data_IF_202005273524
#
_entry.id   IF_202005273524
#
_cell.length_a   1.000
_cell.length_b   1.000
_cell.length_c   1.000
_cell.angle_alpha   90.00
_cell.angle_beta   90.00
_cell.angle_gamma   90.00
#
_symmetry.space_group_name_H-M   'P 1'
#
loop_
_entity.id
_entity.type
_entity.pdbx_description
1 polymer ?
#
# COMPACT_ATOMS: atom_id res chain seq x y z
N UNK A 1 9.15 -18.69 -6.79
CA UNK A 1 7.89 -18.54 -6.91
C UNK A 1 7.18 -16.72 -6.47
N UNK A 2 6.91 -16.18 -7.63
CA UNK A 2 6.37 -14.82 -7.22
C UNK A 2 4.70 -15.24 -6.76
N UNK A 3 4.32 -13.86 -6.52
CA UNK A 3 3.35 -13.89 -5.71
C UNK A 3 1.86 -14.16 -6.40
N UNK A 4 2.12 -14.06 -8.01
CA UNK A 4 0.97 -14.31 -8.97
C UNK A 4 1.38 -16.05 -9.27
N UNK A 5 2.30 -16.52 -9.05
CA UNK A 5 2.46 -18.20 -9.52
C UNK A 5 1.59 -18.59 -7.86
N UNK A 6 1.67 -18.05 -6.36
CA UNK A 6 1.16 -18.65 -5.35
C UNK A 6 -0.21 -18.12 -5.45
N UNK A 7 -0.81 -17.25 -5.83
CA UNK A 7 -2.45 -17.06 -6.12
C UNK A 7 -2.94 -18.03 -7.48
N UNK A 8 -2.19 -18.39 -8.40
CA UNK A 8 -2.75 -19.16 -9.44
C UNK A 8 -2.46 -21.16 -8.89
N UNK A 9 -1.40 -20.90 -7.83
CA UNK A 9 -1.91 -22.39 -6.73
C UNK A 9 -2.95 -22.25 -6.58
N UNK A 10 -3.12 -21.38 -5.59
CA UNK A 10 -4.69 -21.40 -4.80
C UNK A 10 -5.97 -21.10 -5.72
N UNK A 11 -5.82 -20.87 -6.83
CA UNK A 11 -6.96 -20.81 -8.11
C UNK A 11 -6.95 -22.49 -8.09
N UNK A 12 -6.47 -23.02 -8.50
CA UNK A 12 -6.09 -24.78 -8.80
C UNK A 12 -6.85 -25.06 -7.43
N UNK A 13 -6.51 -25.08 -6.60
CA UNK A 13 -6.74 -25.49 -5.57
C UNK A 13 -8.61 -25.18 -5.04
N UNK A 14 -8.83 -24.12 -5.80
CA UNK A 14 -10.17 -23.93 -5.64
C UNK A 14 -10.92 -24.61 -6.96
N UNK A 15 -10.43 -24.75 -8.05
CA UNK A 15 -11.19 -25.31 -9.10
C UNK A 15 -11.35 -26.75 -8.86
N UNK A 16 -10.41 -27.38 -8.18
CA UNK A 16 -10.10 -28.72 -8.06
C UNK A 16 -11.46 -29.27 -7.20
N UNK A 17 -11.71 -28.02 -5.92
CA UNK A 17 -12.37 -28.78 -4.93
C UNK A 17 -13.75 -28.59 -5.73
N UNK A 18 -13.88 -27.55 -6.51
CA UNK A 18 -15.27 -27.31 -7.06
C UNK A 18 -15.52 -28.42 -7.93
N UNK A 19 -14.96 -29.42 -8.20
CA UNK A 19 -15.15 -30.46 -9.29
C UNK A 19 -16.24 -31.29 -8.58
N UNK A 20 -16.44 -31.86 -7.13
CA UNK A 20 -16.77 -32.77 -6.62
C UNK A 20 -18.47 -32.21 -6.85
N UNK A 21 -19.23 -33.31 -5.34
CA UNK A 21 -20.77 -33.40 -6.01
C UNK A 21 -21.20 -32.32 -5.23
N UNK A 22 -22.20 -31.36 -6.08
CA UNK A 22 -22.97 -30.51 -5.57
C UNK A 22 -23.43 -30.26 -3.92
N UNK A 23 -23.71 -30.76 -3.68
CA UNK A 23 -24.08 -31.04 -1.87
C UNK A 23 -23.21 -30.95 -1.41
N UNK A 24 -21.47 -30.75 -1.38
CA UNK A 24 -20.63 -31.14 -0.32
C UNK A 24 -19.40 -29.78 -1.01
N UNK A 25 -19.88 -29.08 -1.58
CA UNK A 25 -19.18 -27.74 -2.38
C UNK A 25 -19.15 -26.64 -1.53
N UNK A 26 -18.51 -26.54 -0.11
CA UNK A 26 -18.66 -26.15 1.04
C UNK A 26 -16.93 -25.38 0.71
N UNK A 27 -16.51 -24.37 -0.18
CA UNK A 27 -15.87 -23.71 -0.68
C UNK A 27 -15.59 -22.37 0.55
N UNK A 28 -14.31 -21.95 1.26
CA UNK A 28 -13.88 -20.85 1.62
C UNK A 28 -12.48 -20.50 1.55
N UNK A 29 -12.55 -19.52 0.78
CA UNK A 29 -11.03 -19.34 0.38
C UNK A 29 -10.20 -17.95 1.47
N UNK A 30 -9.42 -17.77 2.10
CA UNK A 30 -8.83 -16.66 2.60
C UNK A 30 -7.05 -16.53 1.79
N UNK A 31 -7.35 -14.93 1.26
CA UNK A 31 -6.21 -14.92 0.86
C UNK A 31 -5.80 -13.76 1.33
N UNK A 32 -4.69 -14.10 2.30
CA UNK A 32 -3.98 -12.64 3.21
C UNK A 32 -2.79 -12.30 1.74
N UNK A 33 -2.38 -10.94 2.12
CA UNK A 33 -1.09 -10.22 1.12
C UNK A 33 -0.36 -9.29 1.99
N UNK A 34 0.91 -9.76 2.08
CA UNK A 34 1.68 -8.75 2.60
C UNK A 34 2.42 -8.10 1.93
N UNK A 35 2.33 -6.40 2.27
CA UNK A 35 3.13 -5.77 1.11
C UNK A 35 4.35 -5.04 2.03
N UNK A 36 5.72 -5.98 1.09
CA UNK A 36 7.11 -5.46 1.61
C UNK A 36 7.43 -4.25 1.85
N UNK A 37 8.33 -4.12 2.32
CA UNK A 37 8.59 -2.53 2.75
C UNK A 37 7.78 -1.92 2.63
N UNK A 38 6.41 -1.65 2.86
CA UNK A 38 5.29 -0.58 2.54
C UNK A 38 5.25 0.62 3.28
N UNK A 39 6.32 1.18 4.47
CA UNK A 39 6.12 2.69 4.77
C UNK A 39 7.33 2.88 4.09
N UNK A 40 8.53 1.61 3.78
CA UNK A 40 9.32 3.28 3.02
C UNK A 40 9.32 2.70 1.16
N UNK A 41 8.39 1.96 1.22
CA UNK A 41 7.68 2.34 -0.59
C UNK A 41 6.32 2.93 -0.57
N UNK A 42 6.01 3.59 0.24
CA UNK A 42 4.99 4.58 0.13
C UNK A 42 4.55 5.30 -1.01
N UNK A 43 3.86 5.74 -2.27
CA UNK A 43 3.69 6.43 -3.03
C UNK A 43 3.52 7.54 -2.54
N UNK A 44 4.91 8.61 -2.92
CA UNK A 44 4.12 10.18 -2.54
C UNK A 44 2.85 10.84 -3.48
N UNK A 45 2.83 10.43 -4.53
CA UNK A 45 2.47 10.76 -5.56
C UNK A 45 0.54 10.67 -5.24
N UNK A 46 0.17 8.54 -4.57
CA UNK A 46 -0.89 8.71 -4.14
C UNK A 46 -1.19 9.71 -2.52
N UNK A 47 -0.14 9.95 -1.99
CA UNK A 47 -0.65 10.73 -0.66
C UNK A 47 -0.91 12.09 -1.25
N UNK A 48 -0.08 12.53 -2.19
CA UNK A 48 -0.21 13.58 -2.56
C UNK A 48 -1.72 14.22 -2.86
N UNK A 49 -2.38 13.22 -4.12
CA UNK A 49 -3.48 13.17 -4.41
C UNK A 49 -4.71 12.65 -3.32
N UNK A 50 -4.77 11.80 -2.26
CA UNK A 50 -5.49 11.78 -1.36
C UNK A 50 -5.57 13.25 -0.35
N UNK A 51 -4.28 14.08 -0.54
CA UNK A 51 -4.07 15.41 0.72
C UNK A 51 -5.07 16.18 -0.57
N UNK A 52 -5.02 16.38 -1.76
CA UNK A 52 -5.73 17.73 -2.17
C UNK A 52 -7.23 16.72 -2.69
N UNK A 53 -7.71 15.61 -2.25
CA UNK A 53 -9.00 15.33 -1.74
C UNK A 53 -9.57 15.61 -0.75
N UNK A 54 -8.67 15.60 0.39
CA UNK A 54 -9.15 15.75 1.90
C UNK A 54 -9.58 17.19 1.71
N UNK A 55 -10.44 17.07 2.96
CA UNK A 55 -11.36 18.59 3.24
C UNK A 55 -10.63 19.71 4.26
N UNK A 56 -9.38 19.09 4.81
CA UNK A 56 -8.34 19.63 5.16
C UNK A 56 -8.12 20.91 5.14
N UNK A 57 -7.91 22.13 5.55
CA UNK A 57 -7.58 23.15 5.75
C UNK A 57 -6.07 23.42 4.90
N UNK A 58 -6.00 24.78 3.78
CA UNK A 58 -4.78 24.43 2.80
C UNK A 58 -3.69 24.59 3.19
N UNK A 59 -3.19 25.19 4.91
CA UNK A 59 -2.30 25.21 5.41
C UNK A 59 -1.79 24.31 5.91
N UNK A 60 -2.64 23.30 6.10
CA UNK A 60 -1.95 22.02 6.98
C UNK A 60 -1.92 21.12 5.48
N UNK A 61 -1.94 21.13 4.67
CA UNK A 61 -2.06 20.36 3.28
C UNK A 61 -0.58 20.62 3.11
N UNK A 62 -0.10 21.72 3.14
CA UNK A 62 1.09 22.42 2.71
C UNK A 62 1.99 22.50 3.29
N UNK A 63 2.07 22.04 4.77
CA UNK A 63 3.10 21.40 6.06
C UNK A 63 3.06 20.05 5.60
N UNK A 64 2.22 19.38 5.12
CA UNK A 64 2.53 17.87 4.89
C UNK A 64 2.92 17.45 3.73
N UNK A 65 2.85 18.12 2.48
CA UNK A 65 3.59 18.27 1.34
C UNK A 65 4.61 18.61 1.87
N UNK A 66 5.29 19.53 2.60
CA UNK A 66 6.91 20.01 2.91
C UNK A 66 7.55 19.18 3.65
N UNK A 67 6.71 18.18 4.20
CA UNK A 67 7.37 17.40 4.82
C UNK A 67 7.85 15.92 4.06
N UNK A 68 7.42 15.47 3.21
CA UNK A 68 7.48 14.86 2.16
C UNK A 68 8.43 15.86 0.76
N UNK A 69 8.99 17.05 0.89
CA UNK A 69 9.52 17.71 -0.32
C UNK A 69 11.18 17.08 0.35
N UNK A 70 11.85 17.13 -0.50
CA UNK A 70 13.47 17.70 -1.33
C UNK A 70 13.72 16.69 0.28
N UNK A 71 13.73 15.59 0.46
CA UNK A 71 14.18 14.52 1.59
C UNK A 71 15.19 13.36 0.94
N UNK A 72 16.24 13.24 1.74
CA UNK A 72 17.12 12.15 1.83
C UNK A 72 16.99 11.44 2.80
N UNK A 73 17.57 10.37 2.58
CA UNK A 73 18.01 8.69 3.34
C UNK A 73 19.83 9.66 3.30
N UNK A 74 19.63 9.55 4.79
CA UNK A 74 21.50 9.59 5.35
C UNK A 74 21.49 7.96 5.49
N UNK A 75 22.43 7.20 4.55
CA UNK A 75 22.62 5.62 4.47
C UNK A 75 24.17 5.76 5.23
N UNK A 76 25.13 6.75 5.58
CA UNK A 76 26.43 6.63 6.48
C UNK A 76 26.43 8.58 6.79
N UNK A 77 27.65 8.55 7.25
CA UNK A 77 28.24 9.93 7.46
C UNK A 77 28.55 11.03 6.04
N UNK A 78 28.74 10.47 4.96
CA UNK A 78 29.48 11.08 3.99
C UNK A 78 28.09 10.44 2.54
N UNK A 79 27.40 9.57 2.72
CA UNK A 79 26.47 9.21 1.97
C UNK A 79 24.89 9.55 1.77
N UNK A 80 23.88 10.26 1.26
CA UNK A 80 22.85 11.21 1.30
C UNK A 80 22.19 10.41 -0.16
N UNK A 81 21.32 10.07 -0.09
CA UNK A 81 20.41 9.82 -1.62
C UNK A 81 19.17 10.46 -1.25
N UNK A 82 18.81 11.04 -2.68
CA UNK A 82 17.50 11.26 -2.31
C UNK A 82 16.42 10.53 -2.13
N UNK A 83 15.14 10.31 -1.86
CA UNK A 83 14.29 9.85 -1.64
C UNK A 83 12.74 10.07 -2.50
N UNK A 84 12.33 9.47 -3.15
CA UNK A 84 10.96 9.87 -3.59
C UNK A 84 10.03 9.18 -3.38
N UNK A 85 9.77 8.04 -2.72
CA UNK A 85 8.70 7.40 -1.80
C UNK A 85 9.19 6.93 -0.47
N UNK A 86 7.99 7.17 0.41
CA UNK A 86 8.40 6.26 1.64
C UNK A 86 8.21 7.58 2.64
N UNK A 87 7.85 6.83 3.78
CA UNK A 87 7.63 7.52 4.61
C UNK A 87 8.35 6.92 5.86
N UNK A 88 8.54 7.38 6.39
CA UNK A 88 10.28 7.11 7.88
C UNK A 88 8.89 6.25 8.99
N UNK A 89 9.68 5.28 8.91
CA UNK A 89 9.25 4.53 10.36
C UNK A 89 9.54 5.22 11.88
N UNK A 90 8.96 4.94 12.20
CA UNK A 90 9.05 5.37 13.43
C UNK A 90 8.17 7.31 13.85
N UNK A 91 7.80 7.84 12.27
CA UNK A 91 7.05 8.67 12.77
C UNK A 91 5.80 8.64 13.01
N UNK A 92 5.03 9.67 13.82
CA UNK A 92 3.45 9.57 13.74
C UNK A 92 2.63 9.86 12.99
N UNK A 93 3.24 10.68 11.77
CA UNK A 93 2.64 10.67 10.84
C UNK A 93 2.74 10.13 9.57
N UNK A 94 3.88 8.68 9.39
CA UNK A 94 3.78 7.83 8.64
C UNK A 94 2.74 6.65 8.56
N UNK A 95 1.92 5.88 9.41
CA UNK A 95 0.83 5.59 9.19
C UNK A 95 -0.23 6.03 8.51
N UNK A 96 -0.71 7.38 8.95
CA UNK A 96 -1.74 8.39 8.48
C UNK A 96 -1.36 8.38 6.76
N UNK A 97 -0.20 9.07 6.56
CA UNK A 97 0.16 9.12 5.53
C UNK A 97 0.24 7.57 3.93
N UNK A 98 0.69 6.67 4.95
CA UNK A 98 0.11 5.33 4.58
C UNK A 98 -1.64 4.79 4.45
N UNK A 99 -1.95 5.20 5.55
CA UNK A 99 -3.38 4.74 5.26
C UNK A 99 -3.69 6.01 4.09
N UNK A 100 -3.61 7.32 4.06
CA UNK A 100 -4.04 8.26 3.00
C UNK A 100 -3.80 7.30 1.75
N UNK A 101 -2.80 7.02 0.99
CA UNK A 101 -2.22 6.32 0.09
C UNK A 101 -3.12 5.31 0.15
N UNK A 102 -3.46 4.62 0.95
CA UNK A 102 -4.29 3.00 0.08
C UNK A 102 -5.33 3.08 0.83
N UNK A 103 -6.04 3.78 1.34
CA UNK A 103 -7.25 3.83 1.72
C UNK A 103 -8.57 4.53 0.51
N UNK A 104 -7.71 5.18 -0.03
CA UNK A 104 -8.97 5.66 -1.24
C UNK A 104 -8.92 5.01 -2.40
N UNK A 105 -8.42 3.86 -2.28
CA UNK A 105 -8.93 2.51 -3.59
C UNK A 105 -10.29 2.25 -4.15
N UNK A 106 -11.27 2.66 -2.86
CA UNK A 106 -12.80 2.69 -3.62
C UNK A 106 -13.06 3.81 -4.82
N UNK A 107 -13.49 2.50 -5.60
CA UNK A 107 -14.64 3.35 -6.74
C UNK A 107 -14.42 3.39 -7.93
N UNK A 108 -13.33 2.68 -8.97
CA UNK A 108 -14.29 2.53 -10.26
C UNK A 108 -14.81 0.86 -10.62
N UNK A 109 -15.72 0.56 -9.46
CA UNK A 109 -16.15 -1.14 -10.00
C UNK A 109 -17.59 -0.45 -9.84
N UNK A 110 -18.05 0.30 -10.93
CA UNK A 110 -19.55 0.37 -10.79
C UNK A 110 -19.97 -0.02 -13.09
#
# INVERSE_FOLDING_TARGET
MSTTDAVEDVLRVVERANRGPAKDRHLCVLISLDVKNAFNSAPWNLIDEALRRSAAPEYLIRALRSYMHARNLAVDEDLCMPVSCGVPQGSVLGPTFFTMAFSDSRCEMA
#
